data_IF_986475765511
#
_entry.id   IF_986475765511
#
_cell.length_a   1.000
_cell.length_b   1.000
_cell.length_c   1.000
_cell.angle_alpha   90.00
_cell.angle_beta   90.00
_cell.angle_gamma   90.00
#
_symmetry.space_group_name_H-M   'P 1'
#
loop_
_entity.id
_entity.type
_entity.pdbx_description
1 polymer ?
#
# COMPACT_ATOMS: atom_id res chain seq x y z
N UNK A 1 -22.56 -27.16 -21.92
CA UNK A 1 -23.05 -25.94 -21.04
C UNK A 1 -22.52 -26.12 -19.99
N UNK A 2 -21.37 -26.73 -19.19
CA UNK A 2 -20.79 -26.28 -17.98
C UNK A 2 -19.35 -25.45 -18.26
N UNK A 3 -18.55 -25.78 -19.17
CA UNK A 3 -17.30 -24.77 -19.83
C UNK A 3 -17.62 -23.88 -19.55
N UNK A 4 -18.29 -23.13 -20.28
CA UNK A 4 -18.40 -21.37 -20.56
C UNK A 4 -18.74 -20.96 -19.28
N UNK A 5 -19.64 -21.15 -18.40
CA UNK A 5 -19.38 -20.62 -17.10
C UNK A 5 -18.47 -20.59 -15.97
N UNK A 6 -17.32 -21.57 -16.33
CA UNK A 6 -16.51 -21.34 -15.69
C UNK A 6 -15.36 -20.53 -16.12
N UNK A 7 -15.15 -20.19 -17.40
CA UNK A 7 -14.54 -19.19 -18.21
C UNK A 7 -14.88 -17.91 -17.94
N UNK A 8 -16.58 -18.02 -17.67
CA UNK A 8 -17.24 -16.74 -17.56
C UNK A 8 -16.93 -15.82 -15.80
N UNK A 9 -16.61 -17.23 -14.94
CA UNK A 9 -16.55 -16.71 -13.51
C UNK A 9 -14.83 -16.31 -13.39
N UNK A 10 -14.49 -16.79 -14.57
CA UNK A 10 -12.46 -16.63 -14.50
C UNK A 10 -12.07 -15.49 -14.56
N UNK A 11 -12.84 -14.68 -16.17
CA UNK A 11 -12.77 -13.63 -16.55
C UNK A 11 -13.26 -12.53 -15.15
N UNK A 12 -14.41 -13.01 -14.39
CA UNK A 12 -14.83 -11.97 -13.53
C UNK A 12 -13.63 -11.75 -12.23
N UNK A 13 -13.31 -12.98 -12.28
CA UNK A 13 -11.96 -12.59 -11.07
C UNK A 13 -11.16 -11.66 -11.31
N UNK A 14 -10.66 -11.39 -12.58
CA UNK A 14 -9.21 -10.98 -13.42
C UNK A 14 -10.09 -9.64 -13.70
N UNK A 15 -11.17 -9.13 -13.52
CA UNK A 15 -11.86 -7.69 -13.56
C UNK A 15 -11.90 -7.45 -12.31
N UNK A 16 -12.53 -8.47 -11.02
CA UNK A 16 -12.73 -7.83 -9.98
C UNK A 16 -11.76 -7.41 -8.63
N UNK A 17 -10.42 -7.56 -9.24
CA UNK A 17 -9.75 -6.86 -8.08
C UNK A 17 -9.06 -5.22 -8.63
N UNK A 18 -10.05 -4.74 -9.69
CA UNK A 18 -9.85 -3.32 -9.64
C UNK A 18 -11.48 -2.57 -8.88
N UNK A 19 -11.36 -3.11 -8.36
CA UNK A 19 -12.45 -2.16 -7.07
C UNK A 19 -11.75 -1.05 -6.83
N UNK A 20 -11.14 -0.34 -7.77
CA UNK A 20 -10.39 1.27 -7.36
C UNK A 20 -11.91 2.30 -6.65
N UNK A 21 -12.19 2.22 -5.35
CA UNK A 21 -12.74 3.10 -4.61
C UNK A 21 -12.51 4.46 -5.40
N UNK A 22 -13.48 4.66 -6.13
CA UNK A 22 -13.29 6.39 -6.46
C UNK A 22 -11.99 7.37 -5.68
N UNK A 23 -11.49 7.51 -6.71
CA UNK A 23 -10.20 9.02 -6.47
C UNK A 23 -11.17 10.09 -6.32
N UNK A 24 -11.55 10.77 -5.27
CA UNK A 24 -11.87 11.81 -4.81
C UNK A 24 -11.26 13.21 -4.66
N UNK A 25 -11.18 14.03 -5.70
CA UNK A 25 -9.65 15.14 -6.21
C UNK A 25 -9.48 15.22 -4.58
N UNK A 26 -7.94 15.21 -4.29
CA UNK A 26 -7.56 16.13 -2.96
C UNK A 26 -6.01 15.75 -2.67
N UNK A 27 -5.44 14.01 -3.22
CA UNK A 27 -4.37 13.59 -2.32
C UNK A 27 -3.82 13.44 -4.23
N UNK A 28 -2.74 13.97 -4.36
CA UNK A 28 -1.62 13.41 -5.01
C UNK A 28 -0.95 12.50 -5.00
N UNK A 29 -0.94 11.62 -3.81
CA UNK A 29 -0.50 10.38 -3.78
C UNK A 29 -1.31 9.78 -2.16
N UNK A 30 -2.01 8.74 -2.66
CA UNK A 30 -2.77 7.79 -1.89
C UNK A 30 -2.40 6.23 -1.31
N UNK A 31 -2.63 5.77 -0.02
CA UNK A 31 -2.09 4.57 -0.14
C UNK A 31 -3.79 3.81 0.68
N UNK A 32 -3.90 2.99 -0.03
CA UNK A 32 -5.53 2.08 0.32
C UNK A 32 -4.80 0.80 0.12
N UNK A 33 -5.56 0.11 1.11
CA UNK A 33 -6.29 0.32 2.23
C UNK A 33 -5.70 0.77 3.19
N UNK A 34 -6.48 2.07 3.93
CA UNK A 34 -5.71 2.69 5.12
C UNK A 34 -5.99 1.73 6.25
N UNK A 35 -6.34 0.53 6.17
CA UNK A 35 -6.04 -0.48 7.29
C UNK A 35 -6.16 -1.76 6.62
N UNK A 36 -4.94 -2.87 7.02
CA UNK A 36 -4.56 -3.72 6.64
C UNK A 36 -4.28 -4.83 7.78
N UNK A 37 -4.16 -6.23 7.57
CA UNK A 37 -3.32 -7.28 8.42
C UNK A 37 -2.39 -7.09 7.86
N UNK A 38 -1.56 -7.67 8.31
CA UNK A 38 -0.07 -8.52 8.03
C UNK A 38 -0.65 -9.91 7.07
N UNK A 39 0.63 -9.34 6.32
CA UNK A 39 0.24 -10.51 5.16
C UNK A 39 -0.47 -9.74 3.65
N UNK A 40 -1.55 -9.06 4.56
CA UNK A 40 -2.35 -8.12 3.23
C UNK A 40 -1.36 -7.24 1.93
N UNK A 41 -1.86 -6.87 1.26
CA UNK A 41 -2.05 -5.40 0.49
C UNK A 41 -2.14 -4.65 0.18
N UNK A 42 -1.14 -3.29 0.48
CA UNK A 42 -1.22 -1.87 0.24
C UNK A 42 -1.38 -1.68 -1.04
N UNK A 43 -2.14 -1.12 -1.90
CA UNK A 43 -1.44 -0.27 -2.94
C UNK A 43 -1.08 1.36 -2.95
N UNK A 44 0.14 1.76 -3.28
CA UNK A 44 0.05 3.01 -3.32
C UNK A 44 0.48 3.21 -4.96
N UNK A 45 -0.57 4.69 -4.66
CA UNK A 45 -0.77 5.54 -6.02
C UNK A 45 -0.50 6.81 -6.32
N UNK A 46 0.39 7.64 -7.35
CA UNK A 46 0.91 8.85 -7.44
C UNK A 46 0.62 9.31 -9.09
N UNK A 47 -0.46 10.63 -8.62
CA UNK A 47 -0.30 11.36 -9.83
C UNK A 47 1.71 11.59 -10.21
N UNK A 48 2.14 11.36 -9.62
CA UNK A 48 3.60 12.36 -10.19
C UNK A 48 4.75 11.58 -10.64
N UNK A 49 5.57 12.10 -11.48
CA UNK A 49 5.98 11.00 -12.57
C UNK A 49 7.23 10.21 -11.55
N UNK A 50 7.13 8.71 -11.07
CA UNK A 50 8.41 8.25 -10.59
C UNK A 50 9.46 8.02 -11.45
N UNK A 51 9.54 7.89 -12.59
CA UNK A 51 10.65 7.70 -13.91
C UNK A 51 10.85 8.64 -14.71
N UNK A 52 12.13 9.04 -15.14
CA UNK A 52 12.96 10.12 -15.54
C UNK A 52 12.99 9.32 -17.55
N UNK A 53 14.02 8.10 -17.17
CA UNK A 53 13.22 7.07 -18.62
C UNK A 53 13.11 5.82 -17.65
N UNK A 54 12.84 5.32 -18.12
CA UNK A 54 11.95 3.90 -17.98
C UNK A 54 12.27 2.71 -17.18
N UNK A 55 13.83 3.14 -17.38
CA UNK A 55 14.52 2.62 -16.90
C UNK A 55 15.39 3.06 -15.29
N UNK A 56 14.79 4.14 -15.10
CA UNK A 56 15.56 5.31 -13.94
C UNK A 56 14.49 5.36 -13.29
N UNK A 57 13.73 4.50 -12.46
CA UNK A 57 12.09 4.68 -11.44
C UNK A 57 12.73 4.58 -10.17
N UNK A 58 11.55 5.67 -9.23
CA UNK A 58 12.26 5.27 -7.43
C UNK A 58 11.10 4.98 -7.23
N UNK A 59 10.91 4.60 -6.04
CA UNK A 59 10.20 3.87 -4.95
C UNK A 59 9.68 4.47 -4.08
N UNK A 60 8.70 4.52 -3.82
CA UNK A 60 8.09 5.15 -2.18
C UNK A 60 9.24 4.48 -1.53
N UNK A 61 9.48 5.89 -0.55
CA UNK A 61 9.88 5.44 0.89
C UNK A 61 8.81 5.05 1.73
N UNK A 62 9.25 4.56 3.44
CA UNK A 62 8.29 3.92 4.28
C UNK A 62 9.16 4.32 5.51
N UNK A 63 8.20 5.29 6.30
CA UNK A 63 8.66 5.51 7.57
C UNK A 63 7.28 5.81 8.81
N UNK A 64 7.65 5.40 9.59
CA UNK A 64 6.77 5.26 10.78
C UNK A 64 6.16 6.62 10.73
N UNK A 65 4.49 6.39 11.14
CA UNK A 65 3.47 7.98 10.99
C UNK A 65 4.28 8.55 12.25
N UNK A 66 4.71 10.04 11.89
CA UNK A 66 4.12 10.64 12.99
C UNK A 66 3.40 12.73 13.31
N UNK A 67 2.40 12.04 13.76
CA UNK A 67 1.70 13.41 13.64
C UNK A 67 2.23 14.61 13.21
N UNK A 68 3.52 14.79 13.30
CA UNK A 68 4.61 15.79 12.86
C UNK A 68 4.37 16.00 11.74
N UNK A 69 3.95 14.78 10.97
CA UNK A 69 4.51 14.96 9.54
C UNK A 69 3.61 15.84 8.80
N UNK A 70 3.73 16.97 8.00
CA UNK A 70 2.72 17.64 7.35
C UNK A 70 2.49 16.76 6.19
N UNK A 71 1.44 16.70 6.19
CA UNK A 71 1.11 16.50 4.42
C UNK A 71 1.03 17.27 3.68
N UNK A 72 1.44 18.69 3.60
CA UNK A 72 1.36 19.58 2.58
C UNK A 72 2.25 19.35 1.57
N UNK A 73 2.15 18.21 0.06
CA UNK A 73 2.85 18.15 -0.94
C UNK A 73 3.91 17.77 -0.85
N UNK A 74 5.15 18.56 -0.09
CA UNK A 74 6.53 18.23 -0.39
C UNK A 74 7.20 18.29 1.06
N UNK A 75 7.37 16.94 1.86
CA UNK A 75 8.46 17.28 2.71
C UNK A 75 9.68 17.02 2.86
N UNK A 76 10.32 17.85 3.00
CA UNK A 76 12.05 17.83 2.57
C UNK A 76 12.49 16.67 3.34
N UNK A 77 11.74 17.07 4.86
CA UNK A 77 12.46 16.15 6.04
C UNK A 77 12.15 15.00 6.16
N UNK A 78 11.17 14.59 5.30
CA UNK A 78 10.39 13.00 5.21
C UNK A 78 11.55 11.83 5.57
N UNK A 79 12.77 11.93 5.27
CA UNK A 79 13.71 10.58 4.92
C UNK A 79 14.30 11.08 6.27
N UNK A 80 13.99 12.24 6.99
CA UNK A 80 14.87 12.20 8.23
C UNK A 80 14.08 11.38 9.82
N UNK A 81 12.56 11.21 9.54
CA UNK A 81 11.51 10.33 9.91
C UNK A 81 12.21 8.59 10.42
N UNK A 82 11.64 8.15 11.45
CA UNK A 82 12.31 6.76 11.40
C UNK A 82 11.45 6.01 10.23
N UNK A 83 12.68 5.02 9.60
CA UNK A 83 12.82 4.07 8.67
C UNK A 83 11.70 3.05 9.29
N UNK A 84 10.55 2.86 8.13
CA UNK A 84 9.82 1.73 8.25
C UNK A 84 9.80 0.68 7.31
N UNK A 85 11.10 0.32 6.44
CA UNK A 85 11.10 -0.36 4.98
C UNK A 85 10.77 -1.81 5.55
N UNK A 86 11.23 -2.36 6.58
CA UNK A 86 10.79 -3.96 7.16
C UNK A 86 9.42 -3.62 7.43
N UNK A 87 8.68 -2.60 7.40
CA UNK A 87 7.00 -3.03 7.58
C UNK A 87 6.39 -3.78 6.52
N UNK A 88 6.71 -3.30 5.23
CA UNK A 88 6.35 -4.16 3.79
C UNK A 88 7.40 -4.33 3.44
N UNK A 89 6.83 -5.38 2.39
CA UNK A 89 7.75 -5.94 1.32
C UNK A 89 7.39 -5.54 -0.13
N UNK A 90 8.07 -4.64 -0.98
CA UNK A 90 7.59 -4.12 -2.35
C UNK A 90 7.01 -5.39 -3.48
N UNK A 91 5.84 -5.65 -3.64
CA UNK A 91 5.81 -6.93 -4.85
C UNK A 91 5.75 -6.56 -5.89
N UNK A 92 5.42 -5.03 -6.56
CA UNK A 92 5.41 -4.86 -7.78
C UNK A 92 5.00 -3.05 -7.82
N UNK A 93 5.82 -2.52 -9.13
CA UNK A 93 5.62 -1.49 -9.43
C UNK A 93 7.43 -0.86 -9.69
N UNK A 94 7.19 0.28 -10.45
CA UNK A 94 6.02 1.36 -10.75
C UNK A 94 5.79 0.85 -11.75
N UNK A 95 4.05 1.39 -11.83
CA UNK A 95 3.23 1.03 -13.12
C UNK A 95 2.57 1.86 -13.15
N UNK A 96 2.59 2.44 -14.61
CA UNK A 96 1.77 3.11 -15.12
C UNK A 96 0.07 2.48 -15.33
N UNK A 97 -0.74 2.99 -14.49
CA UNK A 97 -2.30 2.17 -14.60
C UNK A 97 -3.41 3.57 -15.30
N UNK A 98 -2.69 4.82 -15.44
CA UNK A 98 -3.59 5.83 -16.30
C UNK A 98 -2.62 6.94 -17.31
N UNK A 99 -3.28 7.12 -18.28
CA UNK A 99 -2.12 8.09 -19.07
C UNK A 99 -2.92 9.59 -18.76
N UNK A 100 -4.36 9.26 -18.61
CA UNK A 100 -4.51 10.64 -18.30
C UNK A 100 -5.93 10.74 -17.43
N UNK A 101 -5.68 11.20 -15.92
CA UNK A 101 -4.73 11.56 -15.25
C UNK A 101 -3.13 11.16 -15.32
N UNK A 102 -2.34 11.12 -15.69
CA UNK A 102 -1.14 10.27 -15.18
C UNK A 102 -1.21 9.72 -13.87
N UNK A 103 -1.32 8.36 -13.67
CA UNK A 103 -1.08 7.60 -12.47
C UNK A 103 -0.11 5.97 -12.46
N UNK A 104 0.09 6.33 -11.37
CA UNK A 104 1.69 4.96 -11.04
C UNK A 104 1.11 4.40 -10.09
N UNK A 105 1.23 3.40 -9.98
CA UNK A 105 0.95 2.39 -8.58
C UNK A 105 2.04 1.41 -8.48
N UNK A 106 2.32 1.45 -6.87
CA UNK A 106 3.00 0.30 -6.18
C UNK A 106 2.15 -0.57 -5.75
N UNK A 107 2.89 -2.22 -5.16
CA UNK A 107 2.58 -2.59 -4.42
C UNK A 107 3.13 -3.66 -3.82
N UNK A 108 2.43 -3.40 -2.18
CA UNK A 108 3.45 -3.68 -1.00
C UNK A 108 2.55 -4.80 0.20
N UNK A 109 3.02 -5.58 0.21
CA UNK A 109 2.89 -6.92 1.79
C UNK A 109 3.00 -6.63 2.79
N UNK A 110 2.33 -5.70 3.74
CA UNK A 110 2.35 -5.94 4.93
C UNK A 110 3.06 -7.14 5.66
N UNK A 111 4.23 -6.52 6.68
CA UNK A 111 5.04 -7.68 6.94
C UNK A 111 4.55 -7.92 8.57
N UNK A 112 4.73 -6.20 9.43
CA UNK A 112 4.56 -5.99 10.74
C UNK A 112 3.60 -4.99 11.23
N UNK A 113 3.33 -5.27 12.43
CA UNK A 113 1.96 -4.07 12.54
C UNK A 113 2.48 -2.81 13.25
N UNK A 114 1.80 -1.87 12.74
CA UNK A 114 1.86 -0.49 13.28
C UNK A 114 1.41 0.55 12.25
N UNK A 115 1.77 1.39 12.36
CA UNK A 115 0.98 2.71 11.39
C UNK A 115 2.30 3.16 10.61
N UNK A 116 2.14 3.16 9.30
CA UNK A 116 3.17 3.62 8.37
C UNK A 116 2.69 4.84 7.81
N UNK A 117 3.54 5.54 6.22
CA UNK A 117 3.10 6.61 5.45
C UNK A 117 4.33 6.14 4.72
N UNK A 118 4.02 6.60 3.44
CA UNK A 118 4.75 6.21 2.01
C UNK A 118 4.85 7.70 1.91
N UNK A 119 5.73 7.61 1.27
CA UNK A 119 6.65 8.87 0.52
C UNK A 119 6.95 8.71 -1.30
N UNK A 120 5.64 8.92 -1.83
CA UNK A 120 5.84 8.98 -3.09
C UNK A 120 7.13 9.95 -4.02
N UNK A 121 7.84 9.67 -5.01
CA UNK A 121 8.66 10.57 -6.07
C UNK A 121 7.76 11.80 -6.59
N UNK A 122 7.89 13.14 -5.98
CA UNK A 122 7.24 13.85 -6.39
C UNK A 122 7.59 14.25 -7.86
N UNK A 123 8.81 14.38 -8.59
CA UNK A 123 9.46 14.65 -9.82
C UNK A 123 9.93 13.09 -10.20
N UNK A 124 10.26 13.43 -11.50
CA UNK A 124 11.27 12.56 -12.45
C UNK A 124 12.70 12.73 -11.66
N UNK A 125 13.51 11.50 -11.60
CA UNK A 125 14.77 11.67 -10.89
C UNK A 125 15.00 11.89 -9.35
N UNK A 126 13.53 12.18 -8.47
CA UNK A 126 13.27 13.12 -7.28
C UNK A 126 14.59 11.73 -6.66
N UNK A 127 15.21 12.01 -5.82
CA UNK A 127 16.14 11.85 -4.84
C UNK A 127 15.55 11.19 -3.36
N UNK A 128 15.52 10.72 -2.33
CA UNK A 128 15.73 10.89 -0.70
C UNK A 128 15.01 12.40 -0.90
N UNK A 129 15.08 12.77 -1.35
CA UNK A 129 15.00 14.68 -0.97
C UNK A 129 13.30 14.91 -1.85
N UNK A 130 12.55 15.33 -0.85
CA UNK A 130 11.25 15.87 -1.62
C UNK A 130 10.30 14.73 -1.62
N UNK A 131 9.56 14.65 -0.51
CA UNK A 131 8.54 13.02 -0.90
C UNK A 131 7.49 14.00 -0.85
N UNK A 132 6.45 13.07 -1.84
CA UNK A 132 4.90 13.77 -1.22
C UNK A 132 4.16 12.00 -0.79
N UNK A 133 3.51 12.78 0.31
CA UNK A 133 2.99 11.72 1.46
C UNK A 133 1.61 11.28 1.08
N UNK A 134 1.71 9.94 1.53
CA UNK A 134 0.30 9.33 1.11
C UNK A 134 -0.25 9.87 2.47
N UNK A 135 -1.54 9.40 2.76
CA UNK A 135 -2.51 8.86 4.27
C UNK A 135 -1.83 7.98 5.19
N UNK A 136 -1.45 7.63 6.19
CA UNK A 136 -1.16 6.94 7.07
C UNK A 136 -2.11 5.18 6.72
N UNK A 137 -1.50 4.35 7.01
CA UNK A 137 -2.12 3.00 6.50
C UNK A 137 -1.58 2.47 8.23
N UNK A 138 -2.67 1.83 8.82
CA UNK A 138 -2.38 1.02 9.59
C UNK A 138 -2.44 -0.35 9.53
N UNK A 139 -1.45 -1.30 10.29
CA UNK A 139 -1.10 -2.58 10.10
C UNK A 139 -1.28 -2.90 11.44
N UNK A 140 -2.51 -4.24 11.51
CA UNK A 140 -2.81 -4.64 12.67
C UNK A 140 -2.59 -6.23 12.24
N UNK A 141 -2.71 -6.88 13.72
CA UNK A 141 -2.13 -8.40 13.92
C UNK A 141 -3.21 -9.08 12.72
N UNK A 142 -2.59 -9.80 12.05
CA UNK A 142 -3.37 -11.34 11.99
C UNK A 142 -4.13 -11.67 12.93
N UNK A 143 -5.13 -12.17 13.64
CA UNK A 143 -5.85 -12.79 14.35
C UNK A 143 -5.36 -13.91 14.27
N UNK A 144 -4.50 -14.36 14.81
CA UNK A 144 -3.98 -16.04 15.29
C UNK A 144 -5.24 -16.48 15.82
N UNK A 145 -5.97 -17.41 15.57
CA UNK A 145 -7.27 -18.06 16.05
C UNK A 145 -6.82 -18.65 17.15
N UNK A 146 -6.91 -17.71 18.28
CA UNK A 146 -6.97 -17.92 19.61
C UNK A 146 -7.56 -18.59 20.28
N UNK A 147 -8.98 -19.02 19.81
CA UNK A 147 -10.27 -20.33 19.62
C UNK A 147 -9.49 -21.49 19.60
N UNK A 148 -8.72 -21.63 18.40
CA UNK A 148 -8.13 -22.97 17.96
C UNK A 148 -7.16 -23.09 19.04
N UNK A 149 -6.18 -22.31 19.23
CA UNK A 149 -5.49 -22.43 20.33
C UNK A 149 -5.63 -23.07 21.71
N UNK A 150 -6.37 -21.60 21.91
CA UNK A 150 -6.98 -22.11 23.36
C UNK A 150 -7.68 -23.42 23.25
N UNK A 151 -9.17 -24.06 22.19
CA UNK A 151 -9.34 -25.47 22.32
C UNK A 151 -8.55 -26.49 22.19
N UNK A 152 -7.13 -26.11 21.41
CA UNK A 152 -6.06 -27.73 21.22
C UNK A 152 -5.62 -27.46 23.00
N UNK A 153 -5.34 -26.58 23.55
CA UNK A 153 -5.05 -26.70 25.16
C UNK A 153 -5.61 -27.10 26.44
N UNK A 154 -6.91 -26.90 26.02
CA UNK A 154 -7.88 -27.66 26.62
C UNK A 154 -8.77 -26.22 27.25
N UNK A 155 -7.86 -24.90 27.17
CA UNK A 155 -8.57 -23.77 27.79
C UNK A 155 -10.20 -23.25 27.32
N UNK A 156 -10.69 -23.92 28.20
CA UNK A 156 -12.64 -23.59 28.01
C UNK A 156 -13.13 -24.56 28.17
N UNK A 157 -12.92 -26.09 28.79
CA UNK A 157 -13.54 -26.61 29.14
C UNK A 157 -13.96 -26.38 30.82
N UNK A 158 -15.29 -25.80 30.77
CA UNK A 158 -16.31 -25.47 32.13
C UNK A 158 -16.55 -26.69 32.52
N UNK A 159 -15.56 -26.86 33.88
CA UNK A 159 -16.17 -28.37 34.87
C UNK A 159 -17.82 -28.44 34.97
#
# INVERSE_FOLDING_TARGET
>A
MKKIFAILISLLFVVSVFGMASLTAEDEATATPERVKVGQIITVTSNLYPCDTVDECYDPTVKIYDSSMTTLMLDVDFEEFQDASKYVTKLSGPIKISEDPSIWAWTYRANFTGTIVFGAPAYPTSPPSQRLITNPVTITSNSLPMDKFMKFFGFGKKK
#
